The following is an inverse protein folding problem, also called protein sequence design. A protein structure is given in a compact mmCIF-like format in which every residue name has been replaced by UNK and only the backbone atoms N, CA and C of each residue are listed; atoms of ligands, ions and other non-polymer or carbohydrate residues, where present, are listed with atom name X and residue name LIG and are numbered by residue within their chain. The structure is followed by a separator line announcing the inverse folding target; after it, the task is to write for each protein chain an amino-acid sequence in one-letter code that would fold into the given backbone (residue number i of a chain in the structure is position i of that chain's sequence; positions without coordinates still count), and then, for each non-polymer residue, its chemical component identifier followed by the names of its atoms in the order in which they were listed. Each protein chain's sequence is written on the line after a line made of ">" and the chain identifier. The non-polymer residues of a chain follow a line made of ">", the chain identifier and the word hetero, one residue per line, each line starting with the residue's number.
data_IF_854347798426
#
_entry.id   IF_854347798426
#
_cell.length_a   1.000
_cell.length_b   1.000
_cell.length_c   1.000
_cell.angle_alpha   90.00
_cell.angle_beta   90.00
_cell.angle_gamma   90.00
#
_symmetry.space_group_name_H-M   'P 1'
#
loop_
_entity.id
_entity.type
_entity.pdbx_description
1 polymer ?
#
# COMPACT_ATOMS: atom_id res chain seq x y z
N UNK A 1 -20.54 -18.55 18.27
CA UNK A 1 -18.92 -17.88 18.54
C UNK A 1 -18.10 -16.83 17.44
N UNK A 2 -17.62 -15.90 18.09
CA UNK A 2 -17.07 -15.18 19.25
C UNK A 2 -17.33 -13.59 19.35
N UNK A 3 -18.19 -13.05 20.19
CA UNK A 3 -18.18 -11.58 20.46
C UNK A 3 -16.97 -10.93 21.45
N UNK A 4 -16.12 -12.08 21.57
CA UNK A 4 -14.43 -11.61 22.03
C UNK A 4 -13.76 -10.93 20.94
N UNK A 5 -14.00 -11.70 19.48
CA UNK A 5 -13.06 -11.27 18.46
C UNK A 5 -13.31 -9.74 18.09
N UNK A 6 -14.67 -9.21 18.49
CA UNK A 6 -15.22 -7.91 18.26
C UNK A 6 -14.12 -7.05 18.92
N UNK A 7 -13.60 -7.00 20.50
CA UNK A 7 -13.64 -6.19 20.95
C UNK A 7 -11.52 -5.61 21.19
N UNK A 8 -11.41 -6.54 20.04
CA UNK A 8 -9.41 -6.77 20.16
C UNK A 8 -9.31 -5.93 18.80
N UNK A 9 -9.96 -6.25 17.55
CA UNK A 9 -9.70 -5.58 16.40
C UNK A 9 -10.45 -3.96 16.64
N UNK A 10 -11.54 -3.52 17.08
CA UNK A 10 -11.46 -2.83 18.20
C UNK A 10 -10.73 -1.96 18.35
N UNK A 11 -10.09 -2.43 19.84
CA UNK A 11 -9.18 -1.32 20.23
C UNK A 11 -8.05 -1.46 19.52
N UNK A 12 -7.24 -2.49 18.31
CA UNK A 12 -6.06 -2.03 17.75
C UNK A 12 -6.45 -1.07 16.82
N UNK A 13 -7.64 -1.20 15.93
CA UNK A 13 -8.05 -0.01 14.97
C UNK A 13 -8.15 1.27 16.12
N UNK A 14 -9.21 1.21 16.63
CA UNK A 14 -9.44 2.61 17.44
C UNK A 14 -8.24 3.00 18.12
N UNK A 15 -7.76 2.87 18.89
CA UNK A 15 -5.70 3.21 19.68
C UNK A 15 -5.17 3.71 18.44
N UNK A 16 -4.89 3.03 17.17
CA UNK A 16 -4.35 3.51 16.51
C UNK A 16 -4.99 4.51 15.51
N UNK A 17 -5.96 4.91 15.26
CA UNK A 17 -6.67 5.45 14.44
C UNK A 17 -7.81 6.57 14.81
N UNK A 18 -7.63 6.83 15.76
CA UNK A 18 -8.86 7.48 16.28
C UNK A 18 -9.75 8.14 15.78
N UNK A 19 -10.97 7.13 15.60
CA UNK A 19 -11.74 6.50 14.64
C UNK A 19 -13.08 6.88 15.27
N UNK A 20 -14.24 7.40 15.32
CA UNK A 20 -15.78 7.54 16.32
C UNK A 20 -15.85 6.18 16.24
N UNK A 21 -16.44 5.55 17.40
CA UNK A 21 -17.26 4.33 17.49
C UNK A 21 -18.09 4.00 16.73
N UNK A 22 -19.25 5.22 16.43
CA UNK A 22 -20.25 4.93 15.54
C UNK A 22 -20.10 4.78 13.68
N UNK A 23 -19.26 5.13 13.05
CA UNK A 23 -18.59 4.84 11.68
C UNK A 23 -18.26 3.65 11.79
N UNK A 24 -17.46 3.42 12.99
CA UNK A 24 -16.82 1.66 12.37
C UNK A 24 -17.94 0.57 12.04
N UNK A 25 -19.21 0.60 12.74
CA UNK A 25 -19.88 -0.44 12.58
C UNK A 25 -20.75 -0.65 10.95
N UNK A 26 -21.11 0.44 10.34
CA UNK A 26 -21.26 0.40 8.82
C UNK A 26 -19.53 -0.04 8.28
N UNK A 27 -18.71 0.74 8.35
CA UNK A 27 -17.25 -0.36 7.81
C UNK A 27 -17.20 -1.36 7.96
N UNK A 28 -17.57 -2.13 8.80
CA UNK A 28 -17.12 -3.37 9.22
C UNK A 28 -18.11 -4.32 8.36
N UNK A 29 -19.15 -4.32 8.06
CA UNK A 29 -20.61 -5.30 7.60
C UNK A 29 -19.84 -4.89 5.73
N UNK A 30 -19.45 -3.71 5.15
CA UNK A 30 -19.44 -4.09 4.02
C UNK A 30 -18.04 -4.66 3.39
N UNK A 31 -16.74 -5.05 4.49
CA UNK A 31 -15.85 -5.47 4.36
C UNK A 31 -15.71 -7.27 4.15
N UNK A 32 -16.42 -7.19 5.48
CA UNK A 32 -15.90 -8.68 5.60
C UNK A 32 -17.68 -9.92 5.57
N UNK A 33 -18.67 -8.77 4.34
CA UNK A 33 -19.48 -9.93 4.16
C UNK A 33 -18.99 -10.62 2.82
N UNK A 34 -18.40 -10.64 2.02
CA UNK A 34 -17.75 -11.31 1.12
C UNK A 34 -16.98 -12.29 1.53
N UNK A 35 -17.79 -13.99 1.65
CA UNK A 35 -17.33 -15.09 2.37
C UNK A 35 -15.98 -15.43 2.28
N UNK A 36 -14.92 -14.76 2.00
CA UNK A 36 -13.21 -14.95 1.92
C UNK A 36 -12.30 -14.51 2.87
N UNK A 37 -12.78 -13.44 3.21
CA UNK A 37 -11.52 -12.47 4.29
C UNK A 37 -12.25 -12.45 5.59
N UNK A 38 -11.25 -13.68 6.89
CA UNK A 38 -11.21 -14.45 7.82
C UNK A 38 -11.17 -13.39 8.72
N UNK A 39 -9.67 -12.31 8.72
CA UNK A 39 -9.15 -11.89 9.55
C UNK A 39 -8.25 -10.85 8.66
N UNK A 40 -8.18 -9.48 9.49
CA UNK A 40 -6.85 -8.40 9.02
C UNK A 40 -5.48 -8.86 10.13
N UNK A 41 -4.60 -9.05 8.73
CA UNK A 41 -3.51 -9.24 9.16
C UNK A 41 -2.57 -8.06 9.39
N UNK A 42 -3.00 -6.86 8.85
CA UNK A 42 -1.86 -5.58 8.91
C UNK A 42 -2.91 -4.22 8.49
N UNK A 43 -2.85 -3.12 9.33
CA UNK A 43 -3.81 -2.13 9.14
C UNK A 43 -2.46 -0.71 9.32
N UNK A 44 -2.17 0.27 8.37
CA UNK A 44 -1.82 1.35 8.64
C UNK A 44 -2.07 2.44 7.90
N UNK A 45 -1.74 3.41 8.02
CA UNK A 45 -1.85 4.33 7.45
C UNK A 45 -0.94 4.58 6.43
N UNK A 46 -0.65 4.70 5.26
CA UNK A 46 0.35 4.92 3.90
C UNK A 46 0.12 6.46 2.95
N UNK A 47 0.82 6.46 2.28
CA UNK A 47 0.83 7.25 1.03
C UNK A 47 0.32 7.03 -0.20
N UNK A 48 -0.08 7.17 -0.82
CA UNK A 48 -0.59 6.56 -1.71
C UNK A 48 -0.08 8.26 -2.87
N UNK A 49 0.23 7.44 -4.12
CA UNK A 49 0.69 8.28 -4.76
C UNK A 49 -0.13 8.32 -6.06
N UNK A 50 -1.35 9.40 -6.16
CA UNK A 50 -1.46 9.68 -7.59
C UNK A 50 -1.70 9.22 -9.21
N UNK A 51 -2.05 8.93 -10.25
CA UNK A 51 -2.07 9.13 -11.69
C UNK A 51 -1.77 10.69 -12.14
N UNK A 52 -2.21 11.46 -11.31
CA UNK A 52 -1.91 13.20 -11.45
C UNK A 52 -0.82 13.74 -10.61
N UNK A 53 0.12 12.62 -10.04
CA UNK A 53 0.84 12.42 -8.96
C UNK A 53 1.06 13.26 -7.80
N UNK A 54 -0.38 13.73 -7.18
CA UNK A 54 -0.30 13.87 -5.64
C UNK A 54 -0.28 12.85 -4.94
N UNK A 55 0.11 12.78 -3.87
CA UNK A 55 -0.30 12.18 -2.95
C UNK A 55 -1.34 12.12 -1.95
N UNK A 56 -1.85 10.60 -2.11
CA UNK A 56 -3.20 10.98 -0.75
C UNK A 56 -2.87 9.85 0.47
N UNK A 57 -3.54 10.48 1.56
CA UNK A 57 -3.28 9.64 2.85
C UNK A 57 -4.30 8.70 2.64
N UNK A 58 -4.35 7.22 2.63
CA UNK A 58 -5.03 5.86 3.12
C UNK A 58 -4.69 5.14 3.63
N UNK A 59 -6.05 4.75 4.22
CA UNK A 59 -5.63 3.46 4.97
C UNK A 59 -5.36 2.17 4.29
N UNK A 60 -3.86 1.77 4.70
CA UNK A 60 -3.95 0.07 3.84
C UNK A 60 -4.71 -0.51 4.65
N UNK A 61 -5.11 -1.55 4.58
CA UNK A 61 -5.62 -2.76 4.86
C UNK A 61 -5.12 -3.86 4.77
N UNK A 62 -4.48 -4.90 5.12
CA UNK A 62 -4.35 -6.29 4.24
C UNK A 62 -5.02 -7.32 5.53
N UNK A 63 -5.44 -8.29 4.61
CA UNK A 63 -6.54 -9.66 5.22
C UNK A 63 -5.40 -11.09 4.67
N UNK A 64 -6.49 -12.46 4.75
CA UNK A 64 -5.81 -13.11 4.51
C UNK A 64 -6.49 -13.46 2.90
N UNK A 65 -6.94 -12.77 2.37
CA UNK A 65 -7.22 -12.48 0.70
C UNK A 65 -7.16 -11.85 0.32
N UNK A 66 -7.24 -10.38 0.57
CA UNK A 66 -6.97 -8.88 -0.15
C UNK A 66 -6.01 -7.60 0.87
N UNK A 67 -5.96 -7.17 -0.16
CA UNK A 67 -5.25 -5.46 -0.03
C UNK A 67 -6.85 -4.46 0.14
N UNK A 68 -7.15 -3.60 0.81
CA UNK A 68 -7.85 -2.77 0.93
C UNK A 68 -7.48 -1.51 1.13
N UNK A 69 -7.63 -0.70 0.24
CA UNK A 69 -7.37 1.48 0.00
C UNK A 69 -8.68 1.82 1.03
N UNK A 70 -8.63 2.60 2.01
CA UNK A 70 -9.76 3.07 2.81
C UNK A 70 -9.15 4.60 2.67
N UNK A 71 -10.20 5.73 2.17
CA UNK A 71 -10.16 7.08 2.34
C UNK A 71 -10.40 7.39 3.81
N UNK A 72 -9.53 7.99 5.21
CA UNK A 72 -9.95 8.37 6.13
C UNK A 72 -10.90 9.44 6.26
N UNK A 73 -10.81 10.01 5.27
CA UNK A 73 -11.56 11.62 4.95
C UNK A 73 -13.36 11.44 4.81
N UNK A 74 -12.81 10.40 4.54
CA UNK A 74 -14.82 9.82 3.88
C UNK A 74 -15.63 8.57 4.39
N UNK A 75 -14.24 7.94 4.78
CA UNK A 75 -14.13 6.73 5.22
C UNK A 75 -15.20 5.37 4.50
N UNK A 76 -14.54 5.72 3.09
CA UNK A 76 -15.14 4.96 1.92
C UNK A 76 -13.98 4.18 1.18
N UNK A 77 -14.35 2.22 1.29
CA UNK A 77 -13.32 1.73 0.21
C UNK A 77 -13.33 1.96 -0.69
N UNK A 78 -12.21 2.55 -1.38
CA UNK A 78 -11.61 3.32 -2.17
C UNK A 78 -11.33 2.19 -3.06
N UNK A 79 -10.46 1.27 -3.24
CA UNK A 79 -10.12 -0.21 -4.00
C UNK A 79 -10.08 -1.54 -3.15
N UNK A 80 -10.35 -2.48 -3.52
CA UNK A 80 -10.33 -3.67 -3.16
C UNK A 80 -9.33 -4.59 -4.28
N UNK A 81 -8.05 -4.92 -3.71
CA UNK A 81 -7.03 -5.83 -4.80
C UNK A 81 -7.27 -7.36 -4.32
N UNK A 82 -7.30 -7.95 -4.91
CA UNK A 82 -7.26 -9.58 -4.63
C UNK A 82 -5.80 -9.99 -4.63
N UNK A 83 -5.80 -10.73 -3.06
CA UNK A 83 -3.74 -11.22 -3.22
C UNK A 83 -3.54 -12.05 -4.16
N UNK A 84 -4.57 -12.64 -5.09
CA UNK A 84 -4.08 -13.69 -6.00
C UNK A 84 -3.86 -12.61 -7.53
N UNK A 85 -4.37 -11.54 -7.27
CA UNK A 85 -3.96 -10.11 -8.50
C UNK A 85 -2.74 -10.07 -8.51
N UNK A 86 -1.82 -9.72 -7.45
CA UNK A 86 -0.82 -8.96 -7.07
C UNK A 86 0.45 -10.04 -7.84
N UNK A 87 1.85 -9.51 -8.60
CA UNK A 87 2.39 -10.51 -9.49
C UNK A 87 3.37 -10.30 -8.58
N UNK A 88 4.13 -8.88 -8.43
CA UNK A 88 4.81 -8.69 -8.12
C UNK A 88 5.30 -7.63 -6.72
N UNK A 89 6.08 -7.55 -5.96
CA UNK A 89 6.27 -5.63 -5.25
C UNK A 89 7.77 -5.39 -5.75
N UNK A 90 7.81 -4.37 -5.72
CA UNK A 90 8.90 -3.50 -6.28
C UNK A 90 9.15 -2.67 -5.22
N UNK A 91 10.82 -2.62 -4.71
CA UNK A 91 11.11 -1.52 -3.93
C UNK A 91 12.74 -1.44 -4.24
N UNK A 92 12.98 0.19 -4.14
CA UNK A 92 14.35 0.42 -4.39
C UNK A 92 15.54 -0.40 -3.61
N UNK A 93 16.73 0.14 -3.65
CA UNK A 93 17.89 -0.54 -3.20
C UNK A 93 18.25 0.11 -1.77
N UNK A 94 17.81 1.41 -1.79
CA UNK A 94 18.18 2.64 -1.25
C UNK A 94 17.04 2.16 0.50
N UNK A 95 17.78 3.05 1.65
CA UNK A 95 16.68 2.89 2.96
C UNK A 95 15.68 3.71 2.77
N UNK A 96 14.85 3.99 1.54
CA UNK A 96 13.62 4.60 1.91
C UNK A 96 12.34 3.87 2.09
N UNK A 97 11.29 5.10 2.08
CA UNK A 97 9.73 4.27 2.43
C UNK A 97 8.97 3.55 1.28
N UNK A 98 9.78 3.50 0.08
CA UNK A 98 8.47 3.33 -1.04
C UNK A 98 8.51 1.81 -1.50
N UNK A 99 6.89 1.54 -1.88
CA UNK A 99 6.66 0.40 -1.98
C UNK A 99 6.16 0.34 -3.33
N UNK A 100 6.25 -0.49 -4.26
CA UNK A 100 4.95 -0.32 -5.62
C UNK A 100 4.16 -1.67 -5.54
N UNK A 101 3.32 -2.09 -5.98
CA UNK A 101 2.73 -3.57 -5.94
C UNK A 101 2.25 -3.47 -7.28
N UNK A 102 2.73 -4.44 -7.99
CA UNK A 102 2.69 -4.83 -9.33
C UNK A 102 1.15 -5.66 -9.67
N UNK A 103 0.14 -5.30 -10.46
CA UNK A 103 -1.29 -5.91 -10.91
C UNK A 103 -1.44 -5.88 -12.07
N UNK A 104 -1.00 -6.92 -12.64
CA UNK A 104 -1.48 -7.12 -14.41
C UNK A 104 -2.37 -6.75 -14.39
N UNK A 105 -3.65 -7.35 -14.24
CA UNK A 105 -5.21 -7.01 -14.32
C UNK A 105 -5.55 -5.82 -14.48
N UNK A 106 -5.13 -5.15 -13.98
CA UNK A 106 -5.69 -3.45 -13.23
C UNK A 106 -4.33 -2.76 -13.21
N UNK A 107 -4.49 -1.58 -12.67
CA UNK A 107 -2.98 -0.54 -12.47
C UNK A 107 -2.63 -0.57 -11.08
N UNK A 108 -1.18 -0.34 -10.98
CA UNK A 108 -0.34 -0.79 -10.10
C UNK A 108 -0.42 0.10 -8.96
N UNK A 109 0.23 0.10 -8.00
CA UNK A 109 0.16 0.83 -6.58
C UNK A 109 1.12 1.08 -6.00
N UNK A 110 1.64 2.67 -6.28
CA UNK A 110 3.19 3.11 -5.53
C UNK A 110 2.52 3.71 -4.40
N UNK A 111 3.13 3.53 -3.61
CA UNK A 111 2.75 4.52 -1.73
C UNK A 111 4.37 4.64 -1.14
N UNK A 112 3.78 5.04 0.11
CA UNK A 112 5.09 4.88 1.01
C UNK A 112 4.58 4.89 2.38
N UNK A 113 5.06 4.16 3.03
CA UNK A 113 5.36 3.83 4.46
C UNK A 113 6.37 3.74 5.51
N UNK A 114 6.50 4.38 6.29
CA UNK A 114 7.67 4.02 7.31
C UNK A 114 7.42 2.21 7.86
N UNK A 115 6.45 1.98 7.69
CA UNK A 115 5.71 0.05 7.81
C UNK A 115 6.82 -0.66 6.36
N UNK A 116 6.92 -0.35 5.50
CA UNK A 116 7.10 -1.09 4.25
C UNK A 116 7.32 -2.99 4.53
N UNK A 117 9.01 -2.92 5.23
CA UNK A 117 9.35 -4.11 5.70
C UNK A 117 8.32 -5.04 5.72
N UNK A 118 7.13 -4.71 6.85
CA UNK A 118 5.95 -5.17 7.52
C UNK A 118 5.15 -5.25 6.51
N UNK A 119 4.49 -4.48 5.77
CA UNK A 119 3.93 -4.58 4.94
C UNK A 119 4.29 -5.69 3.94
N UNK A 120 5.43 -5.98 3.35
CA UNK A 120 5.90 -6.78 2.35
C UNK A 120 6.53 -7.79 2.73
N UNK A 121 6.37 -8.53 4.02
CA UNK A 121 6.61 -9.43 5.00
C UNK A 121 5.13 -10.24 5.08
N UNK A 122 4.35 -9.48 5.55
CA UNK A 122 2.70 -9.89 5.53
C UNK A 122 2.25 -10.15 4.35
N UNK A 123 2.85 -9.57 3.34
CA UNK A 123 2.21 -9.78 1.95
C UNK A 123 2.81 -11.31 0.84
N UNK A 124 3.78 -10.99 1.08
CA UNK A 124 5.10 -12.96 1.21
C UNK A 124 4.17 -13.56 1.75
N UNK A 125 4.05 -13.71 3.01
CA UNK A 125 3.84 -14.72 3.96
C UNK A 125 2.29 -15.12 3.73
N UNK A 126 1.36 -14.14 3.26
CA UNK A 126 0.05 -14.41 2.94
C UNK A 126 0.04 -15.38 2.10
N UNK A 127 0.50 -14.81 1.03
CA UNK A 127 0.39 -15.04 -0.33
C UNK A 127 0.69 -16.66 -0.64
N UNK A 128 2.13 -16.84 -0.04
CA UNK A 128 2.65 -18.50 0.43
C UNK A 128 1.82 -18.91 0.98
N UNK A 129 1.01 -18.81 2.37
CA UNK A 129 0.35 -19.17 2.78
C UNK A 129 -1.38 -19.69 1.92
N UNK A 130 -1.99 -18.22 1.48
CA UNK A 130 -3.21 -19.05 0.18
C UNK A 130 -2.86 -19.52 -0.43
N UNK A 131 -1.92 -19.96 -1.56
CA UNK A 131 -1.60 -20.47 -2.71
C UNK A 131 -0.58 -20.74 -3.30
N UNK A 132 0.40 -21.46 -2.25
CA UNK A 132 1.98 -21.61 -2.88
C UNK A 132 2.79 -21.48 -3.57
N UNK A 133 1.96 -19.93 -3.91
CA UNK A 133 2.65 -19.36 -4.87
C UNK A 133 3.66 -18.26 -4.27
N UNK A 134 5.07 -18.16 -4.62
CA UNK A 134 6.22 -16.75 -3.95
C UNK A 134 5.92 -15.89 -4.70
N UNK A 135 5.33 -15.11 -4.12
CA UNK A 135 4.98 -13.12 -4.43
C UNK A 135 6.41 -13.11 -4.38
N UNK A 136 6.61 -12.34 -5.38
CA UNK A 136 8.31 -11.72 -6.00
C UNK A 136 8.25 -11.06 -5.72
N UNK A 137 9.53 -10.23 -5.30
CA UNK A 137 10.28 -8.97 -4.23
C UNK A 137 11.62 -8.81 -4.98
N UNK A 138 11.19 -7.67 -6.11
CA UNK A 138 12.16 -7.21 -7.25
C UNK A 138 12.82 -5.73 -6.32
N UNK A 139 14.29 -5.80 -6.32
CA UNK A 139 14.51 -4.14 -5.76
C UNK A 139 15.43 -3.73 -6.96
N UNK A 140 15.05 -2.60 -7.18
CA UNK A 140 15.79 -1.69 -8.22
C UNK A 140 15.73 -0.35 -8.10
N UNK A 141 16.58 0.56 -8.38
CA UNK A 141 16.64 1.95 -7.83
C UNK A 141 15.83 2.59 -9.50
N UNK A 142 15.57 1.84 -9.99
CA UNK A 142 14.73 2.17 -11.54
C UNK A 142 13.81 1.14 -11.59
N UNK A 143 12.25 1.49 -11.81
CA UNK A 143 11.16 0.72 -12.56
C UNK A 143 9.95 1.51 -12.99
N UNK A 144 9.67 0.67 -13.70
CA UNK A 144 8.42 1.19 -14.30
C UNK A 144 6.89 0.57 -13.54
N UNK A 145 5.71 1.27 -13.77
CA UNK A 145 4.59 0.54 -12.88
C UNK A 145 3.61 1.70 -13.56
N UNK A 146 2.35 0.80 -14.17
CA UNK A 146 1.21 1.30 -14.56
C UNK A 146 0.22 2.15 -13.86
N UNK A 147 0.44 3.18 -14.17
CA UNK A 147 0.18 4.82 -12.82
C UNK A 147 -1.15 4.53 -13.13
N UNK A 148 -2.07 4.22 -14.35
CA UNK A 148 -3.39 3.76 -14.90
C UNK A 148 -3.43 2.96 -15.60
N UNK A 149 -4.88 2.64 -16.41
CA UNK A 149 -5.06 1.59 -17.80
C UNK A 149 -4.18 1.88 -18.66
N UNK A 150 -3.99 3.36 -18.68
CA UNK A 150 -3.18 4.06 -20.24
C UNK A 150 -2.30 4.74 -19.76
N UNK A 151 -1.55 4.69 -18.72
CA UNK A 151 -0.57 5.30 -17.88
C UNK A 151 0.36 4.61 -17.37
N UNK A 152 1.76 4.54 -18.15
CA UNK A 152 2.75 4.21 -17.54
C UNK A 152 3.67 5.18 -16.60
N UNK A 153 4.50 5.26 -16.23
CA UNK A 153 5.65 6.02 -15.39
C UNK A 153 6.42 5.14 -15.07
N UNK A 154 7.50 5.82 -15.01
CA UNK A 154 8.80 5.49 -14.12
C UNK A 154 9.13 6.01 -12.99
N UNK A 155 9.71 5.33 -12.16
CA UNK A 155 10.38 6.30 -10.99
C UNK A 155 11.72 5.77 -10.99
N UNK A 156 12.14 6.65 -10.73
CA UNK A 156 13.87 6.32 -10.27
C UNK A 156 14.10 6.93 -8.54
N UNK A 157 15.41 6.29 -7.97
CA UNK A 157 15.08 6.18 -6.55
C UNK A 157 17.10 6.90 -6.83
N UNK A 158 17.26 7.98 -6.13
CA UNK A 158 18.72 8.51 -6.38
C UNK A 158 19.25 9.26 -4.65
N UNK A 159 20.52 8.88 -4.06
CA UNK A 159 21.60 9.48 -2.89
C UNK A 159 22.25 10.65 -3.43
N UNK A 160 21.32 11.83 -3.09
CA UNK A 160 21.93 13.12 -3.29
C UNK A 160 22.24 14.06 -1.83
N UNK A 161 23.69 14.43 -1.69
CA UNK A 161 24.27 14.86 -0.64
C UNK A 161 23.39 16.49 -0.71
N UNK A 162 22.77 17.07 -0.17
CA UNK A 162 22.59 18.03 0.71
C UNK A 162 23.77 18.67 0.70
N UNK A 163 23.36 20.13 0.63
CA UNK A 163 24.32 21.31 1.10
C UNK A 163 25.25 21.17 2.17
N UNK A 164 24.65 20.72 3.48
CA UNK A 164 25.44 20.46 4.61
C UNK A 164 25.84 18.66 4.77
N UNK A 165 26.11 18.55 3.47
CA UNK A 165 26.69 17.10 3.45
C UNK A 165 25.68 15.86 4.20
N UNK A 166 24.15 16.14 4.28
CA UNK A 166 24.01 15.04 4.79
C UNK A 166 23.44 13.99 3.50
N UNK A 167 22.98 12.83 3.48
CA UNK A 167 22.60 12.02 2.26
C UNK A 167 20.97 12.18 2.69
N UNK A 168 20.30 12.66 1.51
CA UNK A 168 18.67 12.95 0.90
C UNK A 168 18.65 11.47 0.38
N UNK A 169 17.38 10.99 0.23
CA UNK A 169 17.23 10.39 -0.49
C UNK A 169 15.86 10.62 -1.48
N UNK A 170 15.93 10.91 -2.81
CA UNK A 170 14.71 11.04 -3.47
C UNK A 170 14.08 10.20 -4.79
N UNK A 171 13.34 10.24 -4.94
CA UNK A 171 12.40 9.33 -5.57
C UNK A 171 11.67 10.61 -6.78
N UNK A 172 12.15 10.62 -7.81
CA UNK A 172 11.82 11.22 -9.10
C UNK A 172 11.00 10.12 -9.76
N UNK A 173 9.17 10.92 -10.14
CA UNK A 173 8.44 10.04 -10.68
C UNK A 173 8.77 10.73 -11.97
N UNK A 174 8.84 10.03 -13.44
CA UNK A 174 9.46 10.59 -14.89
C UNK A 174 7.55 10.18 -15.76
N UNK A 175 7.23 10.86 -16.10
CA UNK A 175 6.09 10.88 -17.03
C UNK A 175 6.76 11.22 -18.59
N UNK A 176 6.72 11.29 -19.59
CA UNK A 176 7.02 11.71 -20.91
C UNK A 176 5.44 12.12 -21.53
N UNK A 177 5.54 13.24 -22.11
CA UNK A 177 6.84 13.70 -22.22
C UNK A 177 6.69 15.54 -21.33
N UNK A 178 5.84 15.57 -20.09
CA UNK A 178 6.21 17.17 -19.62
C UNK A 178 6.55 17.08 -17.83
N UNK A 179 6.47 15.79 -17.29
CA UNK A 179 5.97 16.21 -15.50
C UNK A 179 6.86 15.07 -15.17
N UNK A 180 8.09 15.61 -14.39
CA UNK A 180 8.85 14.61 -13.64
C UNK A 180 8.35 15.80 -12.13
N UNK A 181 8.12 14.73 -11.04
CA UNK A 181 7.92 14.91 -9.94
C UNK A 181 8.68 14.28 -8.88
N UNK A 182 9.16 15.27 -8.36
CA UNK A 182 10.32 14.89 -7.14
C UNK A 182 10.12 14.84 -5.85
N UNK A 183 10.16 13.69 -5.56
CA UNK A 183 9.69 12.98 -4.07
C UNK A 183 10.75 13.00 -3.13
N UNK A 184 10.50 13.47 -1.73
CA UNK A 184 12.00 13.17 -1.15
C UNK A 184 11.35 12.50 0.05
N UNK A 185 12.27 11.45 0.32
CA UNK A 185 11.90 10.43 1.22
C UNK A 185 12.35 10.64 2.74
#
# INVERSE_FOLDING_TARGET
>A
MNGYFLKHVFAFVSCSLRISHWECWAFRWSICNTECDKQVLFADKVLKFTSSGKMKRRILLITDFALYLVDPESDALKRRIALAAVEKMCMSELCDNFVAIIIPTEYDLLMASTRKTEIVTVLVETAKSASDYDLEVAFSNRFEYNAAADLVKEIQFEEVEDSAGLALLIAKIVHYPSHVEVLLG
#
